data_IF_752742803791
#
_entry.id   IF_752742803791
#
_cell.length_a   1.000
_cell.length_b   1.000
_cell.length_c   1.000
_cell.angle_alpha   90.00
_cell.angle_beta   90.00
_cell.angle_gamma   90.00
#
_symmetry.space_group_name_H-M   'P 1'
#
loop_
_entity.id
_entity.type
_entity.pdbx_description
1 polymer ?
#
# COMPACT_ATOMS: atom_id res chain seq x y z
N UNK A 1 -6.50 49.29 -19.80
CA UNK A 1 -5.22 48.69 -18.69
C UNK A 1 -5.08 47.18 -18.57
N UNK A 2 -4.50 46.56 -18.49
CA UNK A 2 -4.15 45.42 -18.69
C UNK A 2 -5.22 44.45 -17.89
N UNK A 3 -5.96 43.59 -17.84
CA UNK A 3 -6.40 42.17 -16.91
C UNK A 3 -5.54 41.42 -16.82
N UNK A 4 -5.40 41.26 -15.36
CA UNK A 4 -4.04 40.40 -14.54
C UNK A 4 -4.90 39.17 -14.70
N UNK A 5 -4.22 38.49 -15.46
CA UNK A 5 -5.06 36.98 -15.58
C UNK A 5 -3.53 36.11 -14.37
N UNK A 6 -4.61 36.19 -12.83
CA UNK A 6 -3.97 35.08 -12.18
C UNK A 6 -3.90 34.08 -12.83
N UNK A 7 -2.93 32.98 -13.39
CA UNK A 7 -2.49 31.95 -13.77
C UNK A 7 -2.19 31.66 -12.30
N UNK A 8 -2.72 30.44 -11.90
CA UNK A 8 -3.20 29.14 -10.84
C UNK A 8 -2.40 28.50 -11.30
N UNK A 9 -1.35 28.25 -11.26
CA UNK A 9 -0.59 27.41 -11.89
C UNK A 9 -0.95 26.17 -10.46
N UNK A 10 -1.54 24.70 -11.28
CA UNK A 10 -1.89 24.29 -10.14
C UNK A 10 -0.65 23.32 -10.01
N UNK A 11 0.10 23.51 -8.71
CA UNK A 11 1.27 22.90 -7.61
C UNK A 11 0.73 21.40 -7.96
N UNK A 12 1.23 20.92 -8.59
CA UNK A 12 1.25 19.48 -9.06
C UNK A 12 1.40 18.58 -7.61
N UNK A 13 0.29 18.70 -7.02
CA UNK A 13 0.27 17.52 -5.69
C UNK A 13 1.14 16.43 -5.87
N UNK A 14 2.46 16.05 -5.52
CA UNK A 14 3.19 14.88 -5.95
C UNK A 14 1.53 13.61 -5.26
N UNK A 15 1.35 12.79 -6.19
CA UNK A 15 0.40 12.00 -6.16
C UNK A 15 1.00 11.07 -4.83
N UNK A 16 0.30 10.81 -3.57
CA UNK A 16 0.59 9.50 -3.19
C UNK A 16 0.52 8.41 -2.86
N UNK A 17 1.57 8.13 -2.50
CA UNK A 17 2.12 6.72 -2.49
C UNK A 17 1.09 5.33 -2.98
N UNK A 18 -0.33 5.79 -2.34
CA UNK A 18 -1.31 4.95 -2.49
C UNK A 18 -1.67 4.68 -3.85
N UNK A 19 -1.16 6.00 -4.91
CA UNK A 19 -1.59 5.59 -6.31
C UNK A 19 -0.75 5.10 -7.36
N UNK A 20 0.30 4.52 -6.52
CA UNK A 20 1.53 3.81 -7.23
C UNK A 20 1.26 2.60 -7.81
N UNK A 21 0.95 1.86 -8.68
CA UNK A 21 0.66 0.73 -9.25
C UNK A 21 1.22 -0.17 -8.73
N UNK A 22 2.58 -0.20 -8.03
CA UNK A 22 3.35 -1.07 -6.97
C UNK A 22 2.83 -1.42 -5.91
N UNK A 23 2.55 0.00 -5.16
CA UNK A 23 2.00 -0.25 -3.87
C UNK A 23 0.54 -0.96 -3.71
N UNK A 24 -0.43 -0.48 -4.59
CA UNK A 24 -1.48 -1.22 -4.52
C UNK A 24 -1.46 -2.88 -4.95
N UNK A 25 -0.84 -3.10 -5.64
CA UNK A 25 -0.31 -4.87 -6.20
C UNK A 25 0.52 -5.62 -4.91
N UNK A 26 1.20 -4.42 -3.96
CA UNK A 26 1.72 -5.15 -2.63
C UNK A 26 0.86 -5.18 -1.83
N UNK A 27 0.31 -3.80 -1.44
CA UNK A 27 -1.10 -3.49 -0.64
C UNK A 27 -2.19 -5.44 -1.02
N UNK A 28 -2.61 -5.43 -2.17
CA UNK A 28 -3.35 -6.30 -2.53
C UNK A 28 -2.38 -7.65 -2.06
N UNK A 29 -1.89 -7.95 -2.53
CA UNK A 29 -0.80 -9.26 -1.75
C UNK A 29 -0.78 -9.54 -0.72
N UNK A 30 -0.27 -8.66 0.46
CA UNK A 30 -0.29 -8.67 1.66
C UNK A 30 -1.93 -8.95 2.53
N UNK A 31 -2.85 -8.40 1.52
CA UNK A 31 -3.88 -8.74 1.66
C UNK A 31 -4.74 -10.27 2.20
N UNK A 32 -4.23 -11.09 0.01
CA UNK A 32 -4.27 -11.98 0.41
C UNK A 32 -3.98 -12.87 1.52
N UNK A 33 -2.21 -12.47 1.35
CA UNK A 33 -1.20 -13.22 2.27
C UNK A 33 -2.03 -13.27 4.01
N UNK A 34 -2.83 -12.32 4.62
CA UNK A 34 -3.25 -12.52 5.90
C UNK A 34 -4.70 -13.32 5.57
N UNK A 35 -5.09 -13.23 4.54
CA UNK A 35 -6.45 -14.45 4.26
C UNK A 35 -5.93 -15.92 4.25
N UNK A 36 -4.73 -15.78 3.50
CA UNK A 36 -4.12 -17.24 3.49
C UNK A 36 -3.52 -17.77 4.74
N UNK A 37 -3.36 -17.17 5.67
CA UNK A 37 -2.37 -17.32 7.18
C UNK A 37 -3.37 -17.54 8.11
N UNK A 38 -5.00 -17.58 7.95
CA UNK A 38 -6.12 -17.64 8.30
C UNK A 38 -6.31 -19.25 8.41
N UNK A 39 -5.72 -19.94 7.31
CA UNK A 39 -5.71 -21.13 7.22
C UNK A 39 -4.77 -22.06 7.44
N UNK A 40 -3.80 -21.64 8.02
CA UNK A 40 -2.76 -21.79 8.46
C UNK A 40 -3.06 -23.36 9.83
N UNK A 41 -2.55 -23.82 10.38
CA UNK A 41 -2.60 -24.84 11.58
C UNK A 41 -2.27 -23.67 12.74
N UNK A 42 -3.07 -23.67 13.87
CA UNK A 42 -2.91 -22.89 15.11
C UNK A 42 -1.13 -23.22 15.44
N UNK A 43 -0.50 -24.62 15.18
CA UNK A 43 0.99 -24.62 15.47
C UNK A 43 1.07 -24.02 14.54
N UNK A 44 1.16 -22.76 13.64
CA UNK A 44 2.41 -21.95 13.03
C UNK A 44 2.19 -20.43 13.80
N UNK A 45 0.96 -20.48 14.46
CA UNK A 45 0.81 -19.55 15.30
C UNK A 45 2.24 -18.77 15.73
N UNK A 46 2.26 -17.07 15.78
CA UNK A 46 3.94 -16.85 16.51
C UNK A 46 4.83 -17.75 16.02
N UNK A 47 4.82 -18.71 14.73
CA UNK A 47 6.06 -18.64 13.47
C UNK A 47 6.14 -18.49 12.36
N UNK A 48 5.89 -19.63 11.24
CA UNK A 48 6.10 -18.91 9.98
C UNK A 48 4.60 -18.44 9.36
N UNK A 49 3.48 -17.80 10.25
CA UNK A 49 2.08 -16.79 10.25
C UNK A 49 3.07 -15.86 10.51
N UNK A 50 3.84 -15.23 11.88
CA UNK A 50 4.16 -14.01 12.10
C UNK A 50 4.77 -13.86 11.43
N UNK A 51 5.69 -14.19 10.94
CA UNK A 51 7.00 -14.02 10.02
C UNK A 51 6.79 -13.70 8.31
N UNK A 52 5.63 -14.57 7.80
CA UNK A 52 4.95 -14.27 6.41
C UNK A 52 3.86 -12.81 6.79
N UNK A 53 3.26 -12.61 7.17
CA UNK A 53 2.09 -11.34 7.65
C UNK A 53 3.29 -9.91 7.61
N UNK A 54 4.16 -10.48 8.83
CA UNK A 54 5.45 -9.49 8.80
C UNK A 54 5.62 -8.86 7.68
N UNK A 55 6.90 -9.72 6.68
CA UNK A 55 7.38 -9.73 5.40
C UNK A 55 6.67 -9.33 4.50
N UNK A 56 5.32 -9.27 4.61
CA UNK A 56 4.46 -9.08 3.63
C UNK A 56 3.69 -7.43 3.67
N UNK A 57 4.12 -7.10 5.36
CA UNK A 57 4.04 -5.57 5.32
C UNK A 57 4.61 -4.34 5.25
N UNK A 58 6.20 -5.14 4.97
CA UNK A 58 7.36 -4.67 4.42
C UNK A 58 7.87 -4.42 3.30
N UNK A 59 6.85 -4.55 2.33
CA UNK A 59 7.05 -4.43 0.91
C UNK A 59 6.41 -3.12 0.45
#
# INVERSE_FOLDING_TARGET
MQEIKNSTNPEKTVAGFEKLWVWQKAHHLMQEIHQFCKTLPRTEDFKLKDQIERCSSSV
#
